data_IF_651353145846
#
_entry.id   IF_651353145846
#
_cell.length_a   1.000
_cell.length_b   1.000
_cell.length_c   1.000
_cell.angle_alpha   90.00
_cell.angle_beta   90.00
_cell.angle_gamma   90.00
#
_symmetry.space_group_name_H-M   'P 1'
#
loop_
_entity.id
_entity.type
_entity.pdbx_description
1 polymer ?
#
# COMPACT_ATOMS: atom_id res chain seq x y z
N UNK A 1 -38.54 -6.97 -6.89
CA UNK A 1 -37.75 -5.81 -6.34
C UNK A 1 -37.07 -6.68 -4.84
N UNK A 2 -37.29 -7.50 -4.57
CA UNK A 2 -36.76 -8.19 -3.26
C UNK A 2 -35.86 -8.99 -3.46
N UNK A 3 -35.33 -9.49 -4.43
CA UNK A 3 -34.27 -10.32 -5.00
C UNK A 3 -33.20 -9.45 -5.79
N UNK A 4 -33.99 -8.46 -6.14
CA UNK A 4 -32.67 -7.54 -6.94
C UNK A 4 -31.61 -6.72 -5.68
N UNK A 5 -32.14 -6.55 -4.01
CA UNK A 5 -31.78 -6.10 -3.25
C UNK A 5 -30.73 -7.08 -2.41
N UNK A 6 -31.28 -8.42 -2.45
CA UNK A 6 -30.10 -9.44 -1.81
C UNK A 6 -28.71 -9.85 -3.08
N UNK A 7 -28.91 -9.86 -4.38
CA UNK A 7 -27.96 -9.52 -5.12
C UNK A 7 -26.87 -8.54 -5.21
N UNK A 8 -27.85 -7.40 -5.10
CA UNK A 8 -26.92 -5.78 -4.29
C UNK A 8 -25.90 -5.84 -3.72
N UNK A 9 -26.50 -7.27 -2.14
CA UNK A 9 -25.50 -6.99 -1.34
C UNK A 9 -24.59 -8.19 -0.88
N UNK A 10 -24.92 -9.02 -2.06
CA UNK A 10 -23.85 -9.97 -2.00
C UNK A 10 -22.84 -9.52 -3.01
N UNK A 11 -23.00 -8.87 -4.29
CA UNK A 11 -22.09 -8.20 -5.20
C UNK A 11 -21.51 -7.22 -3.99
N UNK A 12 -21.73 -6.28 -3.25
CA UNK A 12 -20.94 -5.61 -2.23
C UNK A 12 -20.18 -6.28 -1.36
N UNK A 13 -20.94 -7.22 -0.91
CA UNK A 13 -19.13 -8.20 -0.07
C UNK A 13 -18.71 -8.74 -0.44
N UNK A 14 -19.09 -8.92 -2.12
CA UNK A 14 -17.84 -9.97 -3.12
C UNK A 14 -16.91 -8.67 -3.45
N UNK A 15 -17.07 -7.49 -3.25
CA UNK A 15 -15.98 -6.47 -4.14
C UNK A 15 -15.15 -6.34 -2.64
N UNK A 16 -15.43 -5.72 -1.36
CA UNK A 16 -14.49 -6.01 -0.32
C UNK A 16 -13.99 -6.65 0.07
N UNK A 17 -14.20 -8.17 -0.69
CA UNK A 17 -12.99 -9.03 0.00
C UNK A 17 -12.11 -8.45 -1.26
N UNK A 18 -12.81 -8.55 -2.75
CA UNK A 18 -11.27 -8.62 -3.60
C UNK A 18 -10.39 -7.16 -3.63
N UNK A 19 -10.84 -6.19 -2.52
CA UNK A 19 -10.16 -4.87 -2.51
C UNK A 19 -9.41 -5.12 -1.66
N UNK A 20 -9.70 -5.83 -0.31
CA UNK A 20 -8.89 -5.72 0.83
C UNK A 20 -7.17 -6.73 0.38
N UNK A 21 -7.60 -8.03 -0.94
CA UNK A 21 -6.85 -8.61 -0.93
C UNK A 21 -5.75 -7.89 -1.81
N UNK A 22 -6.51 -7.05 -3.00
CA UNK A 22 -5.76 -6.44 -3.76
C UNK A 22 -4.48 -5.56 -3.28
N UNK A 23 -5.16 -5.07 -1.97
CA UNK A 23 -4.23 -3.89 -1.08
C UNK A 23 -3.15 -4.07 -0.48
N UNK A 24 -3.77 -5.49 -0.25
CA UNK A 24 -2.84 -5.92 0.72
C UNK A 24 -1.33 -6.70 -0.44
N UNK A 25 -1.37 -7.65 -1.44
CA UNK A 25 -0.90 -7.44 -2.34
C UNK A 25 -0.05 -6.37 -2.95
N UNK A 26 -0.27 -4.89 -3.25
CA UNK A 26 -0.18 -4.16 -3.35
C UNK A 26 0.83 -3.15 -2.52
N UNK A 27 -0.04 -3.55 -0.59
CA UNK A 27 1.37 -2.82 0.00
C UNK A 27 2.27 -3.68 -0.03
N UNK A 28 2.39 -5.26 -0.02
CA UNK A 28 3.57 -6.02 0.22
C UNK A 28 4.57 -6.11 -0.54
N UNK A 29 3.64 -5.39 -2.02
CA UNK A 29 4.67 -4.85 -3.45
C UNK A 29 6.03 -3.97 -2.91
N UNK A 30 4.83 -2.70 -2.46
CA UNK A 30 5.91 -1.35 -1.51
C UNK A 30 7.23 -1.70 -1.00
N UNK A 31 6.73 -2.42 -0.27
CA UNK A 31 7.59 -3.30 1.04
C UNK A 31 8.58 -3.94 0.69
N UNK A 32 8.76 -4.60 0.01
CA UNK A 32 9.15 -5.37 -0.94
C UNK A 32 10.55 -4.97 -1.82
N UNK A 33 9.88 -3.29 -2.52
CA UNK A 33 10.51 -2.82 -3.21
C UNK A 33 11.74 -2.13 -2.83
N UNK A 34 11.00 -1.79 -1.20
CA UNK A 34 11.80 -1.05 -0.65
C UNK A 34 13.00 -1.60 0.33
N UNK A 35 12.91 -3.15 -0.02
CA UNK A 35 14.02 -4.16 0.67
C UNK A 35 14.75 -4.26 -0.50
N UNK A 36 14.60 -4.48 -1.84
CA UNK A 36 15.42 -4.78 -3.16
C UNK A 36 15.66 -3.37 -3.67
N UNK A 37 15.99 -2.21 -3.10
CA UNK A 37 16.07 -1.30 -3.12
C UNK A 37 15.97 -0.84 -4.92
N UNK A 38 14.56 -1.36 -5.20
CA UNK A 38 14.20 -1.18 -6.64
C UNK A 38 13.35 0.33 -6.50
N UNK A 39 13.75 1.69 -6.76
CA UNK A 39 12.91 2.99 -6.78
C UNK A 39 11.72 2.50 -7.82
N UNK A 40 12.15 2.36 -9.32
CA UNK A 40 11.34 2.30 -10.40
C UNK A 40 9.83 1.89 -9.66
N UNK A 41 10.28 0.56 -8.96
CA UNK A 41 9.02 -0.30 -8.84
C UNK A 41 8.18 0.18 -7.55
N UNK A 42 8.98 0.41 -6.99
CA UNK A 42 8.22 1.90 -5.43
C UNK A 42 7.40 2.73 -6.21
N UNK A 43 7.70 3.22 -6.90
CA UNK A 43 7.05 4.36 -7.04
C UNK A 43 5.93 4.08 -7.85
N UNK A 44 5.97 3.33 -8.57
CA UNK A 44 4.49 2.51 -9.13
C UNK A 44 3.71 1.99 -8.44
N UNK A 45 3.76 1.12 -7.15
CA UNK A 45 3.43 0.72 -6.17
C UNK A 45 2.68 2.54 -5.31
N UNK A 46 3.08 2.93 -5.22
CA UNK A 46 2.60 4.14 -4.74
C UNK A 46 1.93 4.92 -5.63
N UNK A 47 1.71 5.26 -6.71
CA UNK A 47 0.69 5.75 -7.74
C UNK A 47 -0.33 4.83 -7.94
N UNK A 48 -0.12 3.44 -8.13
CA UNK A 48 -1.47 2.77 -7.64
C UNK A 48 -1.96 2.64 -6.27
N UNK A 49 -1.70 3.19 -5.90
CA UNK A 49 -2.24 4.13 -4.44
C UNK A 49 -1.93 2.54 -2.92
N UNK A 50 -0.38 2.18 -3.02
CA UNK A 50 -0.31 1.42 -2.42
C UNK A 50 -0.01 2.72 -0.96
N UNK A 51 -0.28 1.86 0.39
CA UNK A 51 0.10 2.52 1.44
C UNK A 51 1.04 2.62 2.10
N UNK A 52 1.87 4.01 2.17
CA UNK A 52 3.17 4.00 2.59
C UNK A 52 3.41 3.74 3.60
N UNK A 53 3.30 4.17 4.67
CA UNK A 53 2.83 3.18 6.00
C UNK A 53 1.99 2.10 6.33
N UNK A 54 1.95 1.28 5.52
CA UNK A 54 1.25 -0.16 5.66
C UNK A 54 3.01 -0.77 6.11
N UNK A 55 2.46 -2.42 7.04
CA UNK A 55 3.47 -2.81 7.26
C UNK A 55 3.37 -4.17 7.13
N UNK A 56 4.00 -5.24 7.20
CA UNK A 56 3.81 -6.89 7.02
C UNK A 56 3.75 -7.43 8.25
N UNK A 57 3.54 -8.52 8.84
CA UNK A 57 2.52 -9.16 10.17
C UNK A 57 3.80 -8.96 10.46
N UNK A 58 4.74 -8.58 10.76
CA UNK A 58 5.86 -8.90 11.61
C UNK A 58 5.76 -7.08 12.24
N UNK A 59 4.95 -6.23 11.51
CA UNK A 59 5.22 -5.04 12.18
C UNK A 59 6.61 -4.21 11.10
N UNK A 60 6.69 -4.42 10.14
CA UNK A 60 8.16 -4.09 9.61
C UNK A 60 6.98 -2.82 8.47
N UNK A 61 7.62 -1.99 8.38
CA UNK A 61 7.59 -0.92 7.33
C UNK A 61 8.26 -0.57 6.08
N UNK A 62 8.02 0.25 5.07
CA UNK A 62 8.74 0.10 3.84
C UNK A 62 10.22 0.90 4.29
N UNK A 63 9.70 2.10 4.91
CA UNK A 63 10.56 2.95 5.86
C UNK A 63 11.73 2.43 6.93
N UNK A 64 11.53 1.39 7.62
CA UNK A 64 12.52 0.50 8.26
C UNK A 64 13.26 0.01 7.54
N UNK A 65 12.96 -0.94 6.23
CA UNK A 65 13.74 -1.40 5.19
C UNK A 65 14.82 -0.46 4.57
N UNK A 66 13.90 0.84 3.94
CA UNK A 66 14.84 1.98 3.61
C UNK A 66 16.25 2.66 4.36
N UNK A 67 15.83 2.72 5.72
CA UNK A 67 17.13 3.15 6.55
C UNK A 67 17.72 1.89 6.81
N UNK A 68 17.13 0.87 6.92
CA UNK A 68 18.54 -0.31 7.03
C UNK A 68 19.68 -0.70 5.80
N UNK A 69 18.78 -0.40 4.57
CA UNK A 69 19.42 -0.51 3.67
C UNK A 69 20.55 1.01 3.65
N UNK A 70 20.26 1.83 4.54
CA UNK A 70 20.55 3.21 4.08
C UNK A 70 20.56 4.36 2.94
N UNK A 71 19.43 3.69 2.31
CA UNK A 71 19.16 4.52 0.67
C UNK A 71 18.21 5.74 0.97
N UNK A 72 19.32 6.52 1.54
CA UNK A 72 18.79 8.09 1.48
C UNK A 72 17.19 8.38 0.41
N UNK A 73 17.80 8.19 -0.67
CA UNK A 73 16.61 8.47 -1.87
C UNK A 73 15.10 7.36 -2.19
N UNK A 74 15.25 6.11 -1.20
CA UNK A 74 13.66 5.30 -1.36
C UNK A 74 13.51 6.06 0.09
N UNK A 75 13.96 6.42 1.13
CA UNK A 75 14.15 7.12 2.35
C UNK A 75 13.13 9.16 1.95
N UNK A 76 13.82 9.21 1.03
CA UNK A 76 13.14 10.62 0.78
C UNK A 76 11.92 10.02 -0.24
N UNK A 77 11.88 9.60 -0.92
CA UNK A 77 10.31 8.63 -1.84
C UNK A 77 9.52 8.89 -0.97
N UNK A 78 9.43 8.06 0.21
CA UNK A 78 8.59 7.19 1.07
C UNK A 78 8.49 8.71 1.78
N UNK A 79 9.19 9.53 2.89
CA UNK A 79 9.00 10.17 3.54
C UNK A 79 8.02 11.67 2.75
N UNK A 80 8.61 11.84 1.50
CA UNK A 80 7.59 13.08 0.57
C UNK A 80 6.12 12.49 0.39
N UNK A 81 5.64 10.76 0.27
CA UNK A 81 4.79 10.74 -0.22
C UNK A 81 3.98 10.68 1.26
N UNK A 82 4.49 10.21 2.12
CA UNK A 82 3.81 9.80 3.49
C UNK A 82 3.27 10.93 4.42
N UNK A 83 4.12 12.05 4.39
CA UNK A 83 3.85 13.54 4.68
C UNK A 83 2.94 14.11 4.11
N UNK A 84 3.06 13.68 3.07
CA UNK A 84 1.94 14.87 1.84
C UNK A 84 0.38 14.01 1.97
N UNK A 85 0.23 13.02 2.20
CA UNK A 85 -0.66 12.41 2.46
C UNK A 85 -1.32 12.89 4.22
N UNK A 86 -0.70 13.02 4.96
CA UNK A 86 -1.07 13.34 6.28
C UNK A 86 -1.26 14.74 6.67
N UNK A 87 -0.60 15.90 5.74
CA UNK A 87 -0.99 16.99 5.96
C UNK A 87 -1.49 17.66 4.65
N UNK A 88 -2.83 18.00 4.98
CA UNK A 88 -3.80 19.20 4.21
C UNK A 88 -4.91 18.15 4.59
N UNK A 89 -5.75 18.17 5.92
CA UNK A 89 -7.23 18.55 5.95
C UNK A 89 -7.95 18.34 7.29
#
# INVERSE_FOLDING_TARGET
MKYFLLIAIFLFFFIEKNYSQTQYDLNFGLILSAEQNEKDTLIKFIEKGADVNSMTKNGVTPLMYACQNKNKEIVSILIKNGISRSKCL
#
